data_IF_408385972068
#
_entry.id   IF_408385972068
#
_cell.length_a   1.000
_cell.length_b   1.000
_cell.length_c   1.000
_cell.angle_alpha   90.00
_cell.angle_beta   90.00
_cell.angle_gamma   90.00
#
_symmetry.space_group_name_H-M   'P 1'
#
loop_
_entity.id
_entity.type
_entity.pdbx_description
1 polymer ?
#
# COMPACT_ATOMS: atom_id res chain seq x y z
N UNK A 1 1.04 -8.95 -14.98
CA UNK A 1 0.85 -9.89 -14.07
C UNK A 1 -0.23 -8.99 -12.59
N UNK A 2 -1.10 -10.13 -12.16
CA UNK A 2 -1.60 -9.60 -10.78
C UNK A 2 -1.68 -10.96 -10.06
N UNK A 3 -1.89 -10.66 -8.46
CA UNK A 3 -2.33 -11.06 -7.72
C UNK A 3 -3.91 -12.43 -7.74
N UNK A 4 -3.60 -13.57 -7.93
CA UNK A 4 -5.15 -14.07 -8.36
C UNK A 4 -5.29 -14.88 -7.28
N UNK A 5 -3.72 -15.46 -6.02
CA UNK A 5 -4.05 -16.20 -5.29
C UNK A 5 -3.39 -15.41 -3.58
N UNK A 6 -3.83 -15.80 -2.21
CA UNK A 6 -3.15 -15.58 -1.48
C UNK A 6 -3.38 -16.83 -0.48
N UNK A 7 -2.37 -17.08 0.09
CA UNK A 7 -1.73 -18.14 1.12
C UNK A 7 -1.96 -17.09 2.81
N UNK A 8 -2.71 -17.48 3.81
CA UNK A 8 -2.96 -17.02 5.00
C UNK A 8 -2.09 -17.92 5.86
N UNK A 9 -0.82 -18.28 6.62
CA UNK A 9 -0.09 -18.68 7.24
C UNK A 9 0.15 -18.10 8.50
N UNK A 10 -1.07 -18.46 9.60
CA UNK A 10 -0.97 -18.34 11.14
C UNK A 10 -0.60 -19.18 11.92
N UNK A 11 1.06 -18.84 12.52
CA UNK A 11 1.48 -19.86 13.82
C UNK A 11 1.26 -19.06 15.01
N UNK A 12 0.41 -18.70 15.65
CA UNK A 12 -0.47 -18.12 16.66
C UNK A 12 0.13 -18.90 17.59
N UNK A 13 -0.15 -20.13 17.58
CA UNK A 13 -0.29 -20.77 19.37
C UNK A 13 -1.29 -20.87 20.50
N UNK A 14 -2.16 -19.60 20.01
CA UNK A 14 -2.84 -18.97 21.07
C UNK A 14 -3.01 -19.27 22.40
N UNK A 15 -2.12 -18.69 23.46
CA UNK A 15 -1.98 -18.84 24.84
C UNK A 15 -0.71 -20.37 24.97
N UNK A 16 0.01 -19.98 24.39
CA UNK A 16 1.09 -20.38 24.11
C UNK A 16 2.32 -19.78 23.92
N UNK A 17 3.11 -18.71 25.13
CA UNK A 17 4.01 -18.10 24.49
C UNK A 17 5.17 -18.91 24.10
N UNK A 18 5.94 -18.54 22.95
CA UNK A 18 7.06 -18.85 22.48
C UNK A 18 8.50 -18.93 23.60
N UNK A 19 9.29 -19.49 23.49
CA UNK A 19 10.10 -19.05 25.06
C UNK A 19 11.07 -18.77 25.03
N UNK A 20 11.32 -17.89 23.96
CA UNK A 20 12.42 -16.58 23.11
C UNK A 20 11.86 -15.23 23.06
N UNK A 21 10.39 -15.04 23.60
CA UNK A 21 10.09 -13.83 24.03
C UNK A 21 9.30 -13.54 25.29
N UNK A 22 10.10 -12.60 25.75
CA UNK A 22 9.47 -12.23 27.28
C UNK A 22 8.75 -11.50 27.43
N UNK A 23 7.20 -11.37 28.08
CA UNK A 23 6.22 -10.17 27.82
C UNK A 23 6.33 -9.50 28.87
N UNK A 24 6.29 -8.26 28.34
CA UNK A 24 5.96 -7.13 29.64
C UNK A 24 4.55 -7.13 29.79
N UNK A 25 4.08 -7.03 31.10
CA UNK A 25 2.67 -6.58 31.03
C UNK A 25 2.56 -5.21 31.64
N UNK A 26 1.68 -4.37 31.67
CA UNK A 26 0.71 -5.01 30.19
C UNK A 26 1.33 -4.85 28.28
N UNK A 27 1.24 -5.72 27.75
CA UNK A 27 1.56 -5.33 26.58
C UNK A 27 0.42 -5.99 25.74
N UNK A 28 1.33 -5.84 24.16
CA UNK A 28 0.34 -5.49 23.11
C UNK A 28 -0.35 -7.11 23.02
N UNK A 29 -1.38 -7.44 22.84
CA UNK A 29 -2.16 -8.89 22.29
C UNK A 29 -3.19 -8.73 21.18
N UNK A 30 -3.42 -7.56 20.61
CA UNK A 30 -4.49 -7.32 19.98
C UNK A 30 -4.22 -8.48 18.01
N UNK A 31 -4.51 -9.37 17.92
CA UNK A 31 -4.53 -9.86 16.79
C UNK A 31 -5.22 -9.61 15.46
N UNK A 32 -5.58 -9.31 14.34
CA UNK A 32 -6.09 -8.78 13.32
C UNK A 32 -7.42 -7.72 13.83
N UNK A 33 -7.07 -7.11 15.25
CA UNK A 33 -8.36 -6.18 15.87
C UNK A 33 -9.08 -7.11 16.89
N UNK A 34 -8.57 -8.42 17.00
CA UNK A 34 -9.26 -9.37 17.87
C UNK A 34 -8.47 -9.61 19.42
N UNK A 35 -9.19 -9.38 20.22
CA UNK A 35 -8.21 -9.79 21.41
C UNK A 35 -8.48 -11.66 21.74
N UNK A 36 -7.47 -12.73 21.55
CA UNK A 36 -7.09 -13.93 21.48
C UNK A 36 -7.68 -14.22 22.75
N UNK A 37 -7.49 -13.47 24.06
CA UNK A 37 -7.31 -13.73 25.41
C UNK A 37 -9.10 -13.82 25.51
N UNK A 38 -10.18 -12.91 24.84
CA UNK A 38 -11.56 -12.84 25.13
C UNK A 38 -12.14 -14.19 24.86
N UNK A 39 -11.61 -15.03 24.68
CA UNK A 39 -12.15 -16.38 24.15
C UNK A 39 -11.55 -17.80 23.95
N UNK A 40 -12.14 -19.07 23.61
CA UNK A 40 -11.02 -19.87 22.95
C UNK A 40 -10.19 -19.98 22.95
N UNK A 41 -9.22 -20.60 22.37
CA UNK A 41 -7.91 -20.59 21.72
C UNK A 41 -8.09 -20.94 20.01
N UNK A 42 -8.73 -22.01 19.93
CA UNK A 42 -9.25 -22.28 18.91
C UNK A 42 -10.71 -21.20 17.84
N UNK A 43 -11.48 -20.97 18.40
CA UNK A 43 -12.18 -19.80 18.23
C UNK A 43 -11.62 -18.06 17.97
N UNK A 44 -10.60 -18.08 18.60
CA UNK A 44 -9.33 -16.96 18.61
C UNK A 44 -9.10 -16.81 17.23
N UNK A 45 -8.32 -18.34 17.02
CA UNK A 45 -7.56 -18.22 15.77
C UNK A 45 -8.35 -17.87 14.62
N UNK A 46 -9.33 -18.92 14.80
CA UNK A 46 -10.78 -19.32 13.31
C UNK A 46 -11.06 -17.90 12.70
N UNK A 47 -11.04 -17.50 13.77
CA UNK A 47 -11.45 -15.53 14.10
C UNK A 47 -10.68 -14.46 13.58
N UNK A 48 -9.34 -14.53 13.86
CA UNK A 48 -8.52 -13.95 13.21
C UNK A 48 -7.72 -14.20 11.88
N UNK A 49 -8.15 -15.38 11.72
CA UNK A 49 -7.98 -15.95 10.26
C UNK A 49 -8.88 -15.49 9.35
N UNK A 50 -10.40 -15.15 9.89
CA UNK A 50 -11.31 -14.85 8.95
C UNK A 50 -11.50 -13.32 8.95
N UNK A 51 -10.35 -12.69 10.19
CA UNK A 51 -10.54 -11.18 9.79
C UNK A 51 -9.72 -11.17 8.97
N UNK A 52 -8.31 -11.71 8.92
CA UNK A 52 -7.26 -11.33 8.20
C UNK A 52 -7.78 -11.24 6.72
N UNK A 53 -8.31 -12.49 6.39
CA UNK A 53 -8.81 -12.27 5.04
C UNK A 53 -9.76 -11.56 4.54
N UNK A 54 -10.93 -10.99 5.27
CA UNK A 54 -11.44 -9.78 5.19
C UNK A 54 -11.04 -7.99 4.92
N UNK A 55 -9.79 -8.47 5.57
CA UNK A 55 -8.54 -7.67 5.64
C UNK A 55 -7.75 -7.45 4.28
N UNK A 56 -7.93 -8.62 4.25
CA UNK A 56 -6.85 -8.53 2.33
C UNK A 56 -8.17 -8.75 1.45
N UNK A 57 -9.27 -9.14 1.18
CA UNK A 57 -10.36 -8.89 0.61
C UNK A 57 -11.02 -7.67 0.03
N UNK A 58 -10.94 -6.68 1.12
CA UNK A 58 -11.03 -5.19 0.78
C UNK A 58 -9.59 -4.58 -0.20
N UNK A 59 -8.53 -5.05 -0.41
CA UNK A 59 -7.79 -4.54 -1.28
C UNK A 59 -7.82 -5.71 -2.61
N UNK A 60 -8.12 -6.39 -2.88
CA UNK A 60 -8.01 -8.02 -3.60
C UNK A 60 -9.19 -8.34 -3.70
N UNK A 61 -10.72 -8.02 -3.70
CA UNK A 61 -11.89 -9.40 -3.95
C UNK A 61 -11.83 -10.21 -4.78
N UNK A 62 -11.09 -10.05 -5.89
CA UNK A 62 -10.93 -11.10 -6.66
C UNK A 62 -10.18 -12.23 -6.82
N UNK A 63 -9.37 -12.40 -5.54
CA UNK A 63 -8.23 -13.55 -5.29
C UNK A 63 -8.94 -14.56 -4.79
N UNK A 64 -8.12 -15.86 -4.55
CA UNK A 64 -8.72 -17.52 -4.17
C UNK A 64 -7.46 -17.28 -2.72
N UNK A 65 -8.76 -17.00 -1.56
CA UNK A 65 -8.01 -16.96 -0.49
C UNK A 65 -7.42 -18.23 0.09
N UNK A 66 -6.81 -19.12 0.79
CA UNK A 66 -6.41 -20.07 1.31
C UNK A 66 -5.79 -19.46 2.97
N UNK A 67 -6.20 -20.17 3.95
CA UNK A 67 -6.29 -20.19 5.35
C UNK A 67 -5.59 -21.30 6.10
N UNK A 68 -4.22 -20.92 6.41
CA UNK A 68 -3.38 -22.41 7.25
C UNK A 68 -2.84 -21.95 8.81
N UNK A 69 -3.95 -22.22 9.82
CA UNK A 69 -4.20 -21.79 10.76
C UNK A 69 -3.15 -23.10 11.81
N UNK A 70 -2.15 -22.57 12.50
CA UNK A 70 -0.75 -23.49 13.29
C UNK A 70 -0.52 -24.63 12.72
N UNK A 71 -0.52 -24.86 11.15
CA UNK A 71 -0.03 -25.83 10.30
C UNK A 71 1.27 -26.53 10.23
N UNK A 72 1.33 -27.56 9.65
CA UNK A 72 2.48 -28.84 9.98
C UNK A 72 3.46 -28.02 8.34
N UNK A 73 4.63 -28.05 8.60
CA UNK A 73 5.55 -28.31 7.13
C UNK A 73 4.63 -28.63 6.15
N UNK A 74 4.37 -30.39 6.08
CA UNK A 74 3.83 -30.58 5.23
C UNK A 74 2.69 -29.58 4.85
N UNK A 75 2.04 -29.26 5.95
CA UNK A 75 0.41 -28.56 5.23
C UNK A 75 0.60 -27.33 4.29
N UNK A 76 1.71 -26.52 4.64
CA UNK A 76 2.35 -25.77 3.92
C UNK A 76 3.27 -25.97 2.52
N UNK A 77 3.61 -27.26 2.57
CA UNK A 77 4.32 -27.08 1.20
C UNK A 77 2.93 -27.58 0.23
N UNK A 78 1.95 -28.49 0.72
CA UNK A 78 0.72 -28.57 0.10
C UNK A 78 0.18 -27.25 -0.19
N UNK A 79 -0.28 -26.62 0.39
CA UNK A 79 -0.50 -25.38 0.21
C UNK A 79 -0.12 -24.01 -0.99
N UNK A 80 1.63 -24.35 -0.64
CA UNK A 80 2.23 -23.69 -1.38
C UNK A 80 2.46 -24.14 -3.26
N UNK A 81 2.28 -25.36 -3.42
CA UNK A 81 2.68 -26.14 -4.61
C UNK A 81 0.92 -26.12 -5.29
N UNK A 82 -0.09 -26.25 -4.47
CA UNK A 82 -1.38 -26.22 -5.17
C UNK A 82 -1.50 -24.74 -5.23
N UNK A 83 -1.15 -23.16 -5.07
CA UNK A 83 -1.29 -22.34 -4.96
C UNK A 83 -0.94 -22.45 -6.53
N UNK A 84 0.89 -22.27 -6.29
CA UNK A 84 1.42 -22.13 -7.57
C UNK A 84 0.93 -22.99 -8.91
N UNK A 85 0.40 -24.17 -8.71
CA UNK A 85 0.10 -24.93 -9.80
C UNK A 85 -1.20 -24.00 -10.25
N UNK A 86 -2.19 -23.38 -9.48
CA UNK A 86 -3.36 -23.01 -9.98
C UNK A 86 -3.39 -21.56 -10.63
N UNK A 87 -2.32 -20.76 -10.20
CA UNK A 87 -1.86 -19.40 -10.35
C UNK A 87 -1.31 -19.35 -11.84
N UNK A 88 -0.61 -20.76 -12.14
CA UNK A 88 0.58 -20.66 -13.20
C UNK A 88 1.69 -19.48 -13.17
N UNK A 89 1.42 -18.30 -14.19
CA UNK A 89 2.41 -17.72 -14.37
C UNK A 89 1.84 -16.17 -13.37
N UNK A 90 0.52 -16.04 -12.85
CA UNK A 90 0.21 -15.14 -12.16
C UNK A 90 0.64 -14.94 -10.41
N UNK A 91 0.94 -14.15 -9.72
CA UNK A 91 1.27 -13.53 -8.89
C UNK A 91 0.77 -14.03 -7.44
N UNK A 92 1.14 -15.08 -6.78
CA UNK A 92 0.95 -15.36 -5.22
C UNK A 92 0.84 -14.75 -4.23
N UNK A 93 0.38 -14.60 -3.19
CA UNK A 93 0.47 -14.02 -2.05
C UNK A 93 0.82 -14.50 -1.08
N UNK A 94 1.86 -14.42 -0.64
CA UNK A 94 2.49 -15.69 1.10
C UNK A 94 2.27 -14.94 2.24
N UNK A 95 1.31 -14.91 2.41
CA UNK A 95 1.45 -14.19 4.04
C UNK A 95 1.69 -14.91 5.47
N UNK A 96 2.72 -14.50 6.65
CA UNK A 96 3.46 -15.45 7.22
C UNK A 96 3.10 -14.67 8.47
N UNK A 97 1.98 -15.31 9.57
CA UNK A 97 2.46 -14.51 11.14
C UNK A 97 3.18 -15.61 12.17
N UNK A 98 4.17 -15.61 12.40
CA UNK A 98 4.89 -16.31 13.56
C UNK A 98 4.88 -16.03 14.46
N UNK A 99 3.98 -15.20 15.39
CA UNK A 99 3.99 -14.60 16.91
C UNK A 99 3.73 -15.67 17.42
N UNK A 100 3.30 -16.63 17.76
CA UNK A 100 3.07 -17.60 18.55
C UNK A 100 4.15 -19.13 18.54
N UNK A 101 5.16 -18.84 17.65
CA UNK A 101 6.66 -19.51 17.17
C UNK A 101 8.09 -18.92 17.61
N UNK A 102 9.11 -19.82 18.18
CA UNK A 102 10.51 -19.01 18.10
C UNK A 102 10.66 -17.96 17.14
N UNK A 103 11.48 -16.91 17.71
CA UNK A 103 11.78 -16.09 16.08
C UNK A 103 13.02 -17.10 15.60
N UNK A 104 12.60 -16.49 13.87
CA UNK A 104 13.32 -16.96 12.99
C UNK A 104 14.38 -16.28 13.44
N UNK A 105 15.56 -16.91 12.49
CA UNK A 105 17.26 -16.46 13.01
C UNK A 105 17.29 -14.50 12.57
N UNK A 106 16.53 -13.66 12.20
CA UNK A 106 16.43 -12.59 11.97
C UNK A 106 16.26 -12.60 10.15
N UNK A 107 16.94 -13.79 9.53
CA UNK A 107 17.45 -13.65 8.27
C UNK A 107 17.10 -13.66 7.66
N UNK A 108 15.70 -14.12 7.67
CA UNK A 108 14.53 -15.20 6.13
C UNK A 108 14.59 -14.44 4.64
N UNK A 109 14.87 -12.80 4.89
CA UNK A 109 14.67 -12.17 3.88
C UNK A 109 15.68 -12.31 3.16
N UNK A 110 17.41 -12.63 4.28
CA UNK A 110 18.63 -12.64 3.39
C UNK A 110 18.36 -14.21 3.29
N UNK A 111 18.09 -15.16 3.64
CA UNK A 111 18.33 -16.72 3.59
C UNK A 111 17.08 -17.34 2.30
N UNK A 112 15.87 -16.25 1.78
CA UNK A 112 15.48 -16.09 0.72
C UNK A 112 16.04 -15.85 -0.26
N UNK A 113 16.66 -14.70 -0.29
CA UNK A 113 17.79 -14.48 -1.43
C UNK A 113 19.09 -15.09 -2.13
N UNK A 114 19.77 -15.68 -0.40
CA UNK A 114 20.16 -16.87 -1.17
C UNK A 114 20.35 -17.85 -1.14
N UNK A 115 19.14 -18.13 -1.06
CA UNK A 115 18.32 -19.82 -1.90
C UNK A 115 18.10 -19.18 -3.48
N UNK A 116 17.79 -18.35 -3.35
CA UNK A 116 16.97 -17.53 -4.28
C UNK A 116 18.14 -17.92 -5.75
N UNK A 117 19.13 -17.09 -5.61
CA UNK A 117 20.63 -16.61 -6.14
C UNK A 117 21.52 -18.14 -6.45
N UNK A 118 21.35 -19.04 -5.50
CA UNK A 118 21.67 -20.15 -5.27
C UNK A 118 21.18 -21.12 -6.42
N UNK A 119 19.89 -21.37 -6.15
CA UNK A 119 19.14 -22.05 -6.95
C UNK A 119 18.77 -22.00 -8.37
N UNK A 120 18.98 -20.26 -8.94
CA UNK A 120 19.31 -20.00 -10.29
C UNK A 120 20.67 -20.33 -10.59
N UNK A 121 21.96 -20.03 -10.14
CA UNK A 121 22.85 -20.80 -9.93
C UNK A 121 22.83 -22.58 -10.52
N UNK A 122 21.84 -23.05 -10.00
CA UNK A 122 22.14 -24.47 -9.94
C UNK A 122 21.57 -25.09 -11.17
N UNK A 123 20.84 -24.21 -11.46
CA UNK A 123 19.65 -24.60 -12.76
C UNK A 123 20.57 -24.18 -13.99
N UNK A 124 20.94 -23.01 -13.93
CA UNK A 124 21.79 -22.51 -15.11
C UNK A 124 23.27 -23.51 -15.07
N UNK A 125 23.78 -24.19 -14.09
CA UNK A 125 25.00 -25.01 -14.28
C UNK A 125 24.11 -26.71 -14.91
N UNK A 126 22.86 -26.92 -14.66
CA UNK A 126 22.13 -28.26 -15.07
C UNK A 126 22.36 -27.67 -16.59
N UNK A 127 21.91 -26.45 -16.84
CA UNK A 127 21.15 -26.33 -18.68
C UNK A 127 22.61 -25.89 -19.48
N UNK A 128 23.56 -25.65 -18.77
CA UNK A 128 24.57 -25.53 -19.37
C UNK A 128 25.41 -26.93 -19.71
N UNK A 129 25.08 -28.01 -18.61
CA UNK A 129 25.23 -29.31 -18.96
C UNK A 129 24.68 -30.47 -19.72
N UNK A 130 23.30 -30.01 -19.68
CA UNK A 130 22.46 -30.34 -20.93
C UNK A 130 22.79 -29.73 -22.09
N UNK A 131 22.57 -28.48 -22.62
CA UNK A 131 22.92 -27.80 -23.79
C UNK A 131 23.84 -28.96 -24.81
N UNK A 132 24.17 -29.59 -24.29
CA UNK A 132 24.81 -30.42 -25.22
C UNK A 132 24.63 -31.37 -26.10
N UNK A 133 23.23 -32.21 -25.68
CA UNK A 133 22.13 -33.13 -25.82
C UNK A 133 21.06 -32.72 -26.93
N UNK A 134 21.73 -32.92 -27.85
CA UNK A 134 20.44 -31.98 -29.39
C UNK A 134 18.82 -32.21 -29.00
N UNK A 135 18.59 -33.03 -28.42
CA UNK A 135 16.96 -33.57 -28.14
C UNK A 135 16.50 -33.12 -26.78
N UNK A 136 16.69 -32.26 -25.96
CA UNK A 136 16.35 -31.55 -25.04
C UNK A 136 15.61 -30.86 -24.77
N UNK A 137 14.37 -30.55 -24.37
CA UNK A 137 13.76 -29.48 -24.31
C UNK A 137 14.24 -28.42 -23.70
N UNK A 138 13.95 -27.03 -23.86
CA UNK A 138 14.59 -25.84 -23.12
C UNK A 138 14.22 -26.23 -21.75
N UNK A 139 14.87 -26.31 -20.55
CA UNK A 139 14.60 -26.39 -19.42
C UNK A 139 14.06 -24.78 -19.19
N UNK A 140 12.85 -24.21 -18.40
CA UNK A 140 12.99 -23.34 -17.73
C UNK A 140 13.40 -22.92 -16.79
N UNK A 141 14.49 -21.74 -16.79
CA UNK A 141 15.15 -21.46 -15.59
C UNK A 141 13.93 -20.43 -14.71
N UNK A 142 14.04 -20.70 -13.41
CA UNK A 142 12.50 -20.18 -12.63
C UNK A 142 13.93 -18.93 -12.23
N UNK A 143 13.18 -17.82 -12.56
CA UNK A 143 13.42 -16.12 -12.05
C UNK A 143 12.65 -15.99 -10.86
N UNK A 144 13.78 -15.56 -10.02
CA UNK A 144 13.00 -14.90 -8.40
C UNK A 144 13.18 -13.28 -8.84
N UNK A 145 13.73 -12.63 -9.71
CA UNK A 145 13.32 -10.99 -10.03
C UNK A 145 12.46 -10.63 -9.85
N UNK A 146 11.40 -11.49 -9.70
CA UNK A 146 10.10 -11.11 -9.35
C UNK A 146 9.44 -11.48 -8.23
N UNK A 147 10.53 -11.51 -7.18
CA UNK A 147 9.64 -11.75 -5.91
C UNK A 147 10.00 -10.69 -5.17
N UNK A 148 8.58 -10.38 -4.24
CA UNK A 148 8.36 -8.73 -4.01
C UNK A 148 8.43 -9.62 -2.09
N UNK A 149 9.67 -8.86 -1.34
CA UNK A 149 9.05 -9.59 0.05
C UNK A 149 8.78 -7.95 0.90
N UNK A 150 8.36 -7.92 1.90
CA UNK A 150 7.81 -7.01 2.94
C UNK A 150 7.95 -7.77 3.96
N UNK A 151 8.80 -7.54 4.74
CA UNK A 151 8.89 -7.89 5.95
C UNK A 151 9.20 -6.79 7.40
N UNK A 152 9.04 -7.47 9.02
CA UNK A 152 8.34 -6.35 9.87
C UNK A 152 9.19 -5.52 10.85
N UNK A 153 10.44 -6.12 11.03
CA UNK A 153 11.79 -5.78 11.20
C UNK A 153 12.86 -6.64 10.85
N UNK A 154 14.28 -5.62 11.06
CA UNK A 154 15.34 -5.91 10.64
C UNK A 154 15.68 -7.52 11.33
N UNK A 155 16.77 -7.96 11.39
CA UNK A 155 17.34 -9.45 11.94
C UNK A 155 17.45 -9.20 13.66
N UNK A 156 17.84 -7.96 13.97
CA UNK A 156 18.33 -7.87 15.24
C UNK A 156 17.62 -7.11 15.95
N UNK A 157 16.10 -6.54 15.37
CA UNK A 157 15.28 -6.17 16.03
C UNK A 157 14.43 -6.95 16.89
N UNK A 158 13.51 -6.63 17.63
CA UNK A 158 11.94 -7.07 18.06
C UNK A 158 10.52 -6.45 17.89
N UNK A 159 9.56 -6.91 17.42
CA UNK A 159 8.43 -6.12 17.52
C UNK A 159 7.81 -5.24 18.19
N UNK A 160 7.32 -3.76 18.46
CA UNK A 160 7.00 -3.13 19.50
C UNK A 160 5.61 -3.76 20.59
N UNK A 161 6.22 -3.91 21.60
CA UNK A 161 5.24 -4.61 22.49
C UNK A 161 3.83 -3.61 23.10
N UNK A 162 3.96 -2.19 22.83
CA UNK A 162 3.00 -1.68 23.55
C UNK A 162 1.73 -1.55 23.41
N UNK A 163 0.98 -1.85 24.48
CA UNK A 163 -0.06 -2.17 24.86
C UNK A 163 -0.88 -1.43 24.03
N UNK A 164 -1.10 -0.12 23.51
CA UNK A 164 -2.33 0.68 23.17
C UNK A 164 -2.12 0.21 21.62
N UNK A 165 -1.22 -0.50 21.11
CA UNK A 165 -0.90 -0.91 19.96
C UNK A 165 -1.61 -2.40 19.40
N UNK A 166 -1.79 -3.04 18.27
CA UNK A 166 -1.82 -4.44 18.04
C UNK A 166 -0.94 -5.27 18.13
N UNK A 167 -0.85 -6.28 18.62
CA UNK A 167 0.78 -7.19 18.22
C UNK A 167 1.09 -7.69 16.78
N UNK A 168 0.37 -7.19 16.00
CA UNK A 168 0.50 -7.69 14.44
C UNK A 168 0.67 -6.06 13.92
N UNK A 169 1.06 -5.15 14.03
CA UNK A 169 1.37 -3.93 13.90
C UNK A 169 1.62 -3.84 12.12
N UNK A 170 2.56 -4.79 12.03
CA UNK A 170 3.00 -4.31 10.67
C UNK A 170 1.66 -5.26 9.66
N UNK A 171 1.45 -6.03 10.05
CA UNK A 171 0.21 -6.72 9.35
C UNK A 171 -1.02 -5.33 9.11
N UNK A 172 -1.56 -4.97 10.19
CA UNK A 172 -2.35 -4.20 10.85
C UNK A 172 -2.11 -2.66 10.08
N UNK A 173 -0.85 -2.09 9.90
CA UNK A 173 -0.71 -1.30 8.74
C UNK A 173 -0.50 -1.30 7.83
N UNK A 174 -0.50 -2.87 7.02
CA UNK A 174 -0.45 -3.50 5.53
C UNK A 174 -1.71 -3.32 5.32
N UNK A 175 -2.85 -4.01 6.10
CA UNK A 175 -3.70 -4.19 5.99
C UNK A 175 -5.12 -3.25 6.42
N UNK A 176 -5.11 -2.45 7.29
CA UNK A 176 -5.76 -1.65 7.73
C UNK A 176 -5.41 0.07 7.85
N UNK A 177 -4.34 0.58 7.41
CA UNK A 177 -3.60 1.50 7.44
C UNK A 177 -4.74 2.58 8.10
N UNK A 178 -5.58 3.12 7.76
CA UNK A 178 -6.14 4.31 8.32
C UNK A 178 -6.50 4.26 9.61
N UNK A 179 -7.07 2.60 10.45
CA UNK A 179 -7.56 2.17 11.39
C UNK A 179 -5.96 2.58 12.14
N UNK A 180 -4.93 2.04 11.79
CA UNK A 180 -3.48 2.01 12.43
C UNK A 180 -3.32 3.57 12.73
N UNK A 181 -3.43 4.56 11.76
CA UNK A 181 -3.15 5.56 11.49
C UNK A 181 -3.59 6.81 12.30
N UNK A 182 -4.80 6.34 13.00
CA UNK A 182 -5.87 7.46 13.55
C UNK A 182 -5.58 7.25 15.10
N UNK A 183 -5.04 5.57 15.27
CA UNK A 183 -5.07 5.16 16.63
C UNK A 183 -3.65 5.61 17.20
N UNK A 184 -2.59 5.63 16.10
CA UNK A 184 -1.17 6.04 16.62
C UNK A 184 -1.09 7.25 16.87
N UNK A 185 -2.08 8.25 16.08
CA UNK A 185 -1.80 9.62 16.09
C UNK A 185 -2.25 10.06 16.98
N UNK A 186 -3.58 9.75 17.76
CA UNK A 186 -3.89 9.73 18.88
C UNK A 186 -2.94 9.30 20.50
N UNK A 187 -1.83 8.40 19.90
CA UNK A 187 -0.63 8.06 20.72
C UNK A 187 0.53 9.54 20.84
N UNK A 188 0.15 9.96 19.75
CA UNK A 188 1.46 11.38 19.14
C UNK A 188 1.82 12.20 20.45
N UNK A 189 2.84 13.17 21.01
CA UNK A 189 2.18 14.13 22.02
C UNK A 189 1.37 15.18 21.04
N UNK A 190 1.47 15.42 19.86
CA UNK A 190 1.65 16.47 18.58
C UNK A 190 -0.64 16.33 18.81
N UNK A 191 -1.16 15.05 19.27
CA UNK A 191 -1.88 14.84 19.53
C UNK A 191 -3.24 15.75 20.61
N UNK A 192 -2.34 16.27 21.59
CA UNK A 192 -2.77 17.03 22.48
C UNK A 192 -3.26 18.60 21.82
N UNK A 193 -2.66 18.91 20.91
CA UNK A 193 -3.55 20.05 20.28
C UNK A 193 -5.39 19.54 19.51
N UNK A 194 -5.76 18.38 19.61
CA UNK A 194 -7.27 17.90 19.46
C UNK A 194 -7.44 17.25 20.93
N UNK A 195 -8.20 18.35 21.88
CA UNK A 195 -8.75 17.65 23.00
C UNK A 195 -9.89 16.76 22.90
N UNK A 196 -9.43 15.38 23.74
CA UNK A 196 -10.65 14.95 24.03
C UNK A 196 -11.11 13.66 22.84
N UNK A 197 -10.14 13.34 21.88
CA UNK A 197 -10.34 12.20 20.79
C UNK A 197 -10.00 11.00 21.37
N UNK A 198 -10.83 10.07 21.82
CA UNK A 198 -10.88 8.89 22.81
C UNK A 198 -10.66 7.60 22.01
N UNK A 199 -9.80 6.72 21.72
CA UNK A 199 -10.28 5.67 21.22
C UNK A 199 -11.35 4.81 20.87
N UNK A 200 -12.35 5.23 21.60
CA UNK A 200 -13.66 4.59 21.55
C UNK A 200 -14.42 5.44 20.26
N UNK A 201 -14.20 6.71 20.20
CA UNK A 201 -14.56 7.46 19.11
C UNK A 201 -13.88 7.30 17.51
N UNK A 202 -12.45 7.06 17.76
CA UNK A 202 -11.71 6.30 16.68
C UNK A 202 -12.60 5.43 15.61
N UNK A 203 -13.33 4.33 16.57
CA UNK A 203 -14.29 3.09 16.33
C UNK A 203 -15.44 3.77 15.42
N UNK A 204 -15.68 4.99 15.89
CA UNK A 204 -16.81 5.67 15.64
C UNK A 204 -17.36 6.63 14.54
N UNK A 205 -16.00 6.35 13.84
CA UNK A 205 -16.06 7.56 12.52
C UNK A 205 -16.76 7.26 11.45
N UNK A 206 -17.85 8.01 10.90
CA UNK A 206 -18.26 7.79 10.17
C UNK A 206 -17.98 7.76 8.66
N UNK A 207 -18.89 6.44 8.25
CA UNK A 207 -18.58 6.26 6.83
C UNK A 207 -18.03 5.33 6.27
N UNK A 208 -17.46 4.69 5.33
CA UNK A 208 -17.10 4.01 4.54
C UNK A 208 -15.54 4.17 3.60
N UNK A 209 -14.70 3.77 3.74
CA UNK A 209 -13.04 3.48 2.66
C UNK A 209 -13.91 4.33 1.21
N UNK A 210 -14.77 2.95 0.61
CA UNK A 210 -14.97 3.41 -0.64
C UNK A 210 -15.50 5.11 -0.55
N UNK A 211 -16.37 5.25 -0.02
CA UNK A 211 -17.44 6.53 -0.07
C UNK A 211 -16.62 8.05 0.48
N UNK A 212 -15.95 8.74 -0.75
CA UNK A 212 -15.17 9.93 -0.63
C UNK A 212 -16.10 10.65 -0.01
N UNK A 213 -17.38 10.98 0.20
CA UNK A 213 -17.98 11.87 0.65
C UNK A 213 -18.09 11.53 2.43
N UNK A 214 -17.69 10.90 2.76
CA UNK A 214 -17.61 10.16 4.20
C UNK A 214 -15.98 10.70 4.62
N UNK A 215 -16.40 11.11 5.73
CA UNK A 215 -15.25 11.53 6.89
C UNK A 215 -14.00 10.17 6.83
N UNK A 216 -14.90 8.89 6.46
CA UNK A 216 -13.69 7.65 6.55
C UNK A 216 -13.26 7.53 5.10
N UNK A 217 -13.69 7.66 4.18
CA UNK A 217 -13.59 7.56 2.76
C UNK A 217 -12.77 8.67 2.08
N UNK A 218 -12.77 10.04 2.49
CA UNK A 218 -11.69 11.52 2.19
C UNK A 218 -10.53 11.01 2.72
N UNK A 219 -10.30 10.50 4.26
CA UNK A 219 -9.07 10.17 5.17
C UNK A 219 -8.47 8.87 4.64
N UNK A 220 -9.29 8.08 3.63
CA UNK A 220 -8.62 6.80 3.13
C UNK A 220 -8.16 7.07 1.64
N UNK A 221 -8.88 8.64 1.03
CA UNK A 221 -8.26 8.80 -0.25
C UNK A 221 -7.26 9.70 -0.15
N UNK A 222 -7.11 11.03 0.74
CA UNK A 222 -5.76 11.30 1.27
C UNK A 222 -4.91 10.81 1.61
N UNK A 223 -4.98 9.82 2.47
CA UNK A 223 -3.80 9.11 2.50
C UNK A 223 -3.22 8.65 1.77
N UNK A 224 -4.08 7.60 0.44
CA UNK A 224 -3.62 7.23 -0.59
C UNK A 224 -3.02 8.23 -1.51
N UNK A 225 -3.39 9.62 -2.06
CA UNK A 225 -2.88 10.40 -2.33
C UNK A 225 -1.53 10.50 -2.12
N UNK A 226 -1.25 10.65 -0.44
CA UNK A 226 0.13 11.34 0.19
C UNK A 226 0.92 9.94 -0.15
N UNK A 227 0.55 8.84 0.35
CA UNK A 227 1.65 7.41 0.04
C UNK A 227 1.78 7.44 -1.82
N UNK A 228 1.34 7.64 -2.65
CA UNK A 228 1.79 8.01 -4.07
C UNK A 228 2.18 8.59 -4.08
N UNK A 229 2.36 9.93 -3.85
CA UNK A 229 3.06 11.05 -3.66
C UNK A 229 4.63 11.01 -3.28
N UNK A 230 4.62 10.32 -1.85
CA UNK A 230 5.57 9.84 -0.78
C UNK A 230 6.58 8.93 -2.10
N UNK A 231 6.06 7.70 -2.47
CA UNK A 231 6.51 7.21 -3.65
C UNK A 231 6.86 7.51 -4.92
N UNK A 232 6.12 8.16 -5.60
CA UNK A 232 6.59 8.99 -6.64
C UNK A 232 8.14 10.15 -6.36
N UNK A 233 7.66 10.38 -5.77
CA UNK A 233 9.21 11.41 -5.53
C UNK A 233 10.54 10.95 -4.82
N UNK A 234 10.36 9.44 -4.41
CA UNK A 234 11.41 9.42 -3.57
C UNK A 234 11.95 7.92 -4.39
N UNK A 235 10.97 7.20 -5.07
CA UNK A 235 11.11 5.76 -6.44
C UNK A 235 11.74 6.51 -7.29
N UNK A 236 13.08 5.54 -7.83
CA UNK A 236 12.86 5.41 -9.43
C UNK A 236 11.91 5.37 -10.35
N UNK A 237 11.90 6.19 -11.10
CA UNK A 237 10.94 5.93 -12.33
C UNK A 237 10.13 4.10 -12.55
N UNK A 238 11.07 3.38 -12.80
CA UNK A 238 10.50 1.86 -13.32
C UNK A 238 10.33 1.42 -12.00
N UNK A 239 10.76 1.30 -10.62
CA UNK A 239 10.33 0.69 -9.50
C UNK A 239 9.07 0.74 -9.16
N UNK A 240 8.47 2.74 -9.35
CA UNK A 240 7.64 3.02 -8.83
C UNK A 240 6.43 2.54 -10.16
N UNK A 241 6.30 2.21 -11.14
CA UNK A 241 5.89 1.63 -12.19
C UNK A 241 5.64 0.39 -11.58
N UNK A 242 6.69 -0.65 -11.25
CA UNK A 242 6.51 -1.93 -10.78
C UNK A 242 6.04 -1.91 -9.30
N UNK A 243 5.89 -1.31 -9.09
CA UNK A 243 5.74 -1.97 -7.39
C UNK A 243 3.84 -0.69 -7.39
N UNK A 244 3.91 0.35 -7.86
CA UNK A 244 2.78 1.34 -7.83
C UNK A 244 1.96 1.36 -8.58
N UNK A 245 1.82 0.53 -10.10
CA UNK A 245 1.39 0.56 -11.36
C UNK A 245 0.35 -0.43 -12.05
N UNK A 246 1.69 -1.37 -11.70
CA UNK A 246 1.23 -3.35 -12.34
C UNK A 246 0.11 -3.91 -11.96
N UNK A 247 0.19 -4.05 -10.68
CA UNK A 247 -0.89 -4.91 -9.69
C UNK A 247 -1.00 -4.01 -8.66
N UNK A 248 -2.75 -4.05 -8.32
CA UNK A 248 -3.44 -3.31 -7.37
C UNK A 248 -3.25 -3.68 -6.36
N UNK A 249 -2.59 -5.21 -5.86
CA UNK A 249 -2.59 -5.56 -4.40
C UNK A 249 -1.07 -5.20 -4.06
N UNK A 250 -0.22 -5.35 -5.04
CA UNK A 250 1.29 -4.60 -4.76
C UNK A 250 1.27 -3.45 -4.54
N UNK A 251 0.51 -2.70 -5.11
CA UNK A 251 0.73 -0.72 -5.06
C UNK A 251 0.08 -0.90 -3.59
N UNK A 252 -1.07 -1.41 -3.32
CA UNK A 252 -1.59 -1.16 -1.39
C UNK A 252 -0.56 -1.41 -0.38
N UNK A 253 -0.38 -2.91 -1.01
CA UNK A 253 0.68 -3.37 0.20
C UNK A 253 1.95 -1.87 0.04
N UNK A 254 2.37 -1.84 -1.11
CA UNK A 254 3.82 -0.95 -0.79
C UNK A 254 3.47 0.53 -0.17
N UNK A 255 2.31 1.36 -0.97
CA UNK A 255 1.49 2.25 0.16
C UNK A 255 1.26 2.29 1.76
N UNK A 256 0.77 1.56 1.81
CA UNK A 256 0.50 1.07 3.28
C UNK A 256 1.60 0.66 4.09
N UNK A 257 2.96 -0.13 3.45
CA UNK A 257 4.22 -0.40 3.96
C UNK A 257 5.04 1.38 4.05
N UNK A 258 4.75 2.06 3.47
CA UNK A 258 5.81 3.47 3.87
C UNK A 258 4.47 3.89 5.27
N UNK A 259 3.59 3.82 5.20
CA UNK A 259 3.07 4.07 6.87
C UNK A 259 3.39 2.71 7.76
N UNK A 260 3.42 1.26 7.55
CA UNK A 260 4.38 0.72 8.60
C UNK A 260 5.46 1.38 8.75
N UNK A 261 7.26 1.55 7.43
CA UNK A 261 7.67 2.03 8.15
C UNK A 261 7.76 3.33 9.35
N UNK A 262 7.13 4.49 8.94
CA UNK A 262 6.54 5.52 9.57
C UNK A 262 6.81 5.24 11.03
N UNK A 263 5.69 4.44 11.46
CA UNK A 263 4.81 3.90 12.35
C UNK A 263 6.04 3.51 13.69
N UNK A 264 6.59 1.99 12.34
CA UNK A 264 7.07 1.16 12.90
C UNK A 264 8.62 1.77 13.72
N UNK A 265 9.49 2.71 12.51
CA UNK A 265 10.49 3.61 13.11
C UNK A 265 10.87 4.37 14.60
N UNK A 266 9.45 4.33 15.26
CA UNK A 266 8.68 5.36 16.24
C UNK A 266 9.13 4.61 17.06
N UNK A 267 9.23 3.41 17.21
CA UNK A 267 8.91 2.34 18.32
C UNK A 267 10.48 1.09 17.56
N UNK A 268 11.78 1.93 16.80
CA UNK A 268 12.63 1.47 16.91
C UNK A 268 12.76 0.18 16.33
N UNK A 269 11.80 0.49 15.29
CA UNK A 269 11.92 -1.13 14.42
C UNK A 269 12.18 -0.85 12.74
N UNK A 270 12.96 -1.74 12.61
CA UNK A 270 12.69 -0.94 11.22
C UNK A 270 12.29 -1.92 9.94
N UNK A 271 10.88 -1.85 9.29
CA UNK A 271 10.41 -2.59 8.42
C UNK A 271 11.58 -2.81 6.84
N UNK A 272 11.78 -3.66 6.45
CA UNK A 272 12.50 -4.01 5.31
C UNK A 272 11.66 -4.40 4.05
N UNK A 273 12.21 -4.25 2.90
CA UNK A 273 11.29 -4.00 1.45
C UNK A 273 12.52 -5.17 0.78
N UNK A 274 11.83 -6.04 -0.08
CA UNK A 274 12.58 -6.37 -1.45
C UNK A 274 12.02 -6.05 -2.53
N UNK A 275 11.92 -5.33 -3.67
CA UNK A 275 12.99 -4.66 -3.15
C UNK A 275 13.50 -3.08 -2.36
N UNK A 276 14.52 -3.14 -1.94
CA UNK A 276 14.59 -1.91 -0.87
C UNK A 276 13.74 -0.50 -1.84
N UNK A 277 13.16 0.16 -0.88
CA UNK A 277 12.76 1.63 -1.05
C UNK A 277 13.45 2.60 -0.25
N UNK A 278 13.93 3.69 -0.78
CA UNK A 278 14.58 4.64 -0.29
C UNK A 278 13.68 5.11 1.20
N UNK A 279 14.39 5.76 1.99
CA UNK A 279 13.79 6.56 3.26
C UNK A 279 12.74 7.39 3.31
N UNK A 280 11.72 7.37 3.09
CA UNK A 280 9.91 7.98 2.64
C UNK A 280 9.50 8.38 4.18
N UNK A 281 9.54 7.45 5.37
CA UNK A 281 9.29 7.45 6.49
C UNK A 281 9.03 9.37 7.21
N UNK A 282 10.45 10.30 6.62
CA UNK A 282 10.45 11.48 6.72
C UNK A 282 9.94 12.62 5.73
N UNK A 283 9.38 12.10 5.17
CA UNK A 283 9.17 13.19 3.62
C UNK A 283 8.40 14.25 4.29
N UNK A 284 8.07 15.07 3.90
CA UNK A 284 7.53 16.32 3.84
C UNK A 284 5.80 16.03 4.09
N UNK A 285 5.30 15.42 2.66
CA UNK A 285 4.06 14.62 2.64
C UNK A 285 3.38 14.25 4.09
N UNK A 286 4.05 13.81 5.10
CA UNK A 286 3.54 13.15 6.04
C UNK A 286 3.07 14.49 7.47
N UNK A 287 4.14 15.46 7.01
CA UNK A 287 3.51 16.79 7.70
C UNK A 287 1.30 17.03 7.14
N UNK A 288 1.70 16.88 6.09
CA UNK A 288 0.18 17.83 5.33
C UNK A 288 -0.70 16.15 6.05
N UNK A 289 -0.55 15.00 5.99
CA UNK A 289 -1.50 14.10 6.56
C UNK A 289 -1.40 13.96 8.16
N UNK A 290 -0.70 14.11 8.80
CA UNK A 290 -0.75 14.85 10.44
C UNK A 290 -1.85 15.78 10.39
N UNK A 291 -1.57 16.94 9.70
CA UNK A 291 -2.75 18.21 9.82
C UNK A 291 -4.08 17.88 9.31
N UNK A 292 -4.44 16.75 7.97
CA UNK A 292 -5.61 16.03 7.50
C UNK A 292 -6.20 15.31 8.66
N UNK A 293 -5.53 14.56 9.70
CA UNK A 293 -5.79 13.97 10.69
C UNK A 293 -6.66 15.16 12.02
N UNK A 294 -5.76 15.66 11.81
CA UNK A 294 -6.24 16.62 13.19
C UNK A 294 -7.09 17.59 13.03
N UNK A 295 -7.14 17.83 11.35
CA UNK A 295 -8.64 18.65 11.39
C UNK A 295 -9.44 18.12 11.01
N UNK A 296 -9.34 16.45 10.73
CA UNK A 296 -10.75 15.71 10.69
C UNK A 296 -11.40 15.34 12.24
N UNK A 297 -10.40 15.17 13.00
CA UNK A 297 -9.93 14.32 14.36
C UNK A 297 -11.42 15.13 15.34
N UNK A 298 -10.77 16.71 14.77
CA UNK A 298 -11.45 18.09 15.64
C UNK A 298 -12.59 17.97 15.80
N UNK A 299 -13.41 17.07 14.06
CA UNK A 299 -15.08 17.61 13.75
C UNK A 299 -15.79 16.63 14.37
N UNK A 300 -15.15 15.57 14.93
CA UNK A 300 -15.40 13.81 15.06
C UNK A 300 -16.52 14.21 16.24
N UNK A 301 -16.38 14.83 17.70
CA UNK A 301 -16.86 14.74 18.67
C UNK A 301 -18.30 16.06 18.40
N UNK A 302 -18.44 16.74 17.51
CA UNK A 302 -19.00 17.54 17.20
C UNK A 302 -20.25 16.86 16.07
N UNK A 303 -19.85 16.14 15.22
CA UNK A 303 -20.43 15.20 14.36
C UNK A 303 -20.76 13.87 14.91
N UNK A 304 -20.16 13.09 16.15
CA UNK A 304 -21.03 12.37 16.31
C UNK A 304 -22.11 12.98 18.17
N UNK A 305 -21.99 14.05 18.73
CA UNK A 305 -22.63 14.57 19.50
C UNK A 305 -23.87 15.26 19.45
N UNK A 306 -23.59 16.12 18.44
CA UNK A 306 -24.18 17.06 17.96
C UNK A 306 -25.32 16.92 16.08
N UNK A 307 -24.90 15.52 15.38
CA UNK A 307 -24.93 15.35 13.97
C UNK A 307 -24.43 16.42 13.24
N UNK A 308 -23.56 16.95 13.68
CA UNK A 308 -23.28 18.52 12.68
C UNK A 308 -22.61 17.61 11.42
N UNK A 309 -22.88 17.89 10.17
CA UNK A 309 -22.13 17.49 8.88
C UNK A 309 -20.81 17.16 8.89
N UNK A 310 -20.33 16.60 8.25
CA UNK A 310 -18.65 16.26 8.16
C UNK A 310 -18.49 17.22 6.98
N UNK A 311 -17.68 18.75 7.34
CA UNK A 311 -16.54 19.53 6.38
C UNK A 311 -15.75 18.97 5.51
N UNK A 312 -15.63 18.41 4.64
CA UNK A 312 -14.43 18.30 3.48
C UNK A 312 -13.30 19.36 4.04
N UNK A 313 -11.84 18.39 4.06
CA UNK A 313 -11.11 18.95 4.38
C UNK A 313 -10.11 19.60 2.78
N UNK A 314 -9.29 20.80 3.63
CA UNK A 314 -8.90 21.68 2.40
C UNK A 314 -7.25 21.11 1.79
N UNK A 315 -6.98 19.96 1.99
CA UNK A 315 -5.94 19.14 1.68
C UNK A 315 -5.77 19.76 -0.11
N UNK A 316 -6.96 18.50 -0.70
CA UNK A 316 -6.82 18.48 -2.35
C UNK A 316 -6.70 19.98 -3.10
N UNK A 317 -7.49 21.22 -2.31
CA UNK A 317 -7.56 22.46 -2.93
C UNK A 317 -6.33 23.17 -2.46
N UNK A 318 -5.45 23.19 -1.13
CA UNK A 318 -4.38 23.10 -1.07
C UNK A 318 -3.00 22.86 -1.77
N UNK A 319 -3.30 21.32 -2.49
CA UNK A 319 -2.47 21.05 -3.08
C UNK A 319 -2.55 21.55 -4.34
N UNK A 320 -3.57 21.67 -4.76
CA UNK A 320 -3.69 21.89 -6.11
C UNK A 320 -2.97 23.58 -6.21
N UNK A 321 -3.28 24.77 -5.50
CA UNK A 321 -2.67 25.26 -5.01
C UNK A 321 -1.61 25.64 -5.26
N UNK A 322 -0.78 24.37 -4.40
CA UNK A 322 1.22 24.62 -4.53
C UNK A 322 1.18 24.25 -5.50
N UNK A 323 0.67 23.16 -6.75
CA UNK A 323 0.82 22.79 -8.41
C UNK A 323 0.84 23.69 -9.14
N UNK A 324 -0.21 24.95 -8.69
CA UNK A 324 -0.11 26.54 -9.39
C UNK A 324 0.94 27.29 -8.99
N UNK A 325 1.21 27.04 -8.18
CA UNK A 325 2.31 28.08 -7.77
C UNK A 325 3.77 27.79 -7.96
N UNK A 326 3.95 26.19 -8.17
CA UNK A 326 4.94 25.77 -9.18
C UNK A 326 5.02 26.15 -10.98
N UNK A 327 3.88 26.22 -11.52
CA UNK A 327 3.12 26.48 -12.66
C UNK A 327 3.45 27.71 -12.98
N UNK A 328 3.70 28.63 -12.01
CA UNK A 328 3.93 30.28 -12.43
C UNK A 328 5.51 30.42 -12.66
N UNK A 329 6.16 29.32 -11.96
CA UNK A 329 7.61 29.72 -11.97
C UNK A 329 8.42 28.00 -12.37
N UNK A 330 7.38 27.38 -13.36
CA UNK A 330 8.10 25.41 -13.82
C UNK A 330 8.48 25.89 -14.76
N UNK A 331 9.70 25.01 -14.83
CA UNK A 331 10.60 24.68 -16.38
C UNK A 331 11.64 23.28 -15.80
N UNK A 332 11.79 22.96 -17.23
CA UNK A 332 12.02 21.84 -17.52
C UNK A 332 13.28 21.43 -16.65
N UNK A 333 14.10 22.24 -16.48
CA UNK A 333 15.56 22.69 -15.89
C UNK A 333 15.04 22.38 -14.46
N UNK A 334 14.22 22.19 -13.60
CA UNK A 334 13.24 22.65 -12.02
C UNK A 334 13.20 21.06 -11.97
N UNK A 335 12.95 20.25 -10.56
CA UNK A 335 12.27 19.43 -9.95
C UNK A 335 10.96 19.38 -10.41
N UNK A 336 10.91 17.96 -10.89
CA UNK A 336 9.43 17.52 -11.27
C UNK A 336 8.14 18.17 -9.60
N UNK A 337 7.24 19.12 -10.57
CA UNK A 337 6.30 19.15 -9.34
C UNK A 337 5.46 17.97 -8.27
N UNK A 338 5.63 17.70 -7.35
CA UNK A 338 5.89 16.71 -6.18
C UNK A 338 4.11 16.32 -5.96
N UNK A 339 3.54 17.67 -6.26
CA UNK A 339 1.66 17.55 -6.41
C UNK A 339 1.43 16.56 -7.31
N UNK A 340 2.17 16.24 -8.77
CA UNK A 340 1.75 15.75 -9.92
C UNK A 340 0.89 14.43 -9.64
N UNK A 341 1.26 13.55 -8.58
CA UNK A 341 0.11 12.27 -8.23
C UNK A 341 -0.90 12.41 -7.70
N UNK A 342 -0.89 13.75 -6.99
CA UNK A 342 -2.01 14.07 -6.42
C UNK A 342 -3.13 15.25 -7.25
N UNK A 343 -3.03 15.49 -8.14
CA UNK A 343 -3.61 15.92 -9.83
C UNK A 343 -4.39 14.67 -10.07
N UNK A 344 -3.43 13.58 -9.99
CA UNK A 344 -4.38 12.61 -10.59
C UNK A 344 -5.46 11.88 -9.39
N UNK A 345 -4.95 11.99 -8.66
CA UNK A 345 -6.49 11.43 -7.23
C UNK A 345 -6.92 12.52 -7.41
N UNK A 346 -7.66 13.97 -7.61
CA UNK A 346 -8.11 15.25 -7.74
C UNK A 346 -9.00 14.56 -8.89
N UNK A 347 -8.41 14.09 -10.43
CA UNK A 347 -9.50 14.22 -11.63
C UNK A 347 -10.28 13.24 -11.02
N UNK A 348 -10.31 12.43 -10.28
CA UNK A 348 -11.92 11.37 -9.01
C UNK A 348 -12.42 12.27 -8.50
N UNK A 349 -12.21 13.19 -8.50
CA UNK A 349 -13.06 13.89 -7.40
C UNK A 349 -13.99 14.70 -8.38
N UNK A 350 -15.02 15.14 -8.00
CA UNK A 350 -16.50 15.73 -9.13
C UNK A 350 -16.09 17.14 -8.30
N UNK A 351 -15.98 17.55 -7.29
CA UNK A 351 -15.85 18.91 -7.04
C UNK A 351 -15.01 19.94 -7.66
N UNK A 352 -13.41 18.90 -7.97
CA UNK A 352 -11.86 19.96 -8.32
C UNK A 352 -11.88 19.93 -9.59
N UNK A 353 -12.68 18.95 -10.22
CA UNK A 353 -12.03 18.14 -11.52
C UNK A 353 -11.73 19.33 -12.65
N UNK A 354 -12.36 20.53 -12.98
CA UNK A 354 -12.32 21.58 -13.38
C UNK A 354 -11.06 21.95 -13.55
N UNK A 355 -10.57 22.34 -12.08
CA UNK A 355 -9.61 22.97 -11.95
C UNK A 355 -8.20 22.23 -12.08
N UNK A 356 -8.30 20.73 -11.29
CA UNK A 356 -7.40 19.71 -11.81
C UNK A 356 -7.30 19.96 -13.31
N UNK A 357 -8.23 19.84 -14.36
CA UNK A 357 -8.11 19.45 -15.56
C UNK A 357 -7.35 20.92 -16.56
N UNK A 358 -7.66 21.76 -15.64
CA UNK A 358 -7.26 23.27 -15.84
C UNK A 358 -5.46 23.24 -15.93
N UNK A 359 -5.52 22.82 -14.46
CA UNK A 359 -4.10 22.99 -14.10
C UNK A 359 -2.94 21.57 -15.15
N UNK A 360 -3.58 20.54 -14.82
CA UNK A 360 -3.31 19.47 -16.11
C UNK A 360 -2.76 20.12 -17.49
N UNK A 361 -3.40 20.49 -17.83
CA UNK A 361 -3.39 21.32 -19.34
C UNK A 361 -2.58 22.38 -19.38
N UNK A 362 -2.22 22.94 -18.54
CA UNK A 362 -1.09 24.23 -18.16
C UNK A 362 0.26 23.61 -17.99
N UNK A 363 0.01 22.16 -17.42
CA UNK A 363 1.38 21.87 -17.44
C UNK A 363 1.70 20.78 -18.48
N UNK A 364 0.95 20.43 -19.24
CA UNK A 364 1.26 19.42 -20.35
C UNK A 364 1.64 20.43 -21.42
N UNK A 365 1.14 21.63 -21.49
CA UNK A 365 1.25 23.08 -22.45
C UNK A 365 2.81 23.55 -22.13
N UNK A 366 3.63 22.82 -21.17
CA UNK A 366 5.04 23.16 -21.14
C UNK A 366 5.96 22.29 -22.33
N UNK A 367 5.74 21.62 -22.31
CA UNK A 367 6.12 20.63 -23.84
C UNK A 367 6.30 18.80 -23.29
N UNK A 368 7.14 18.36 -24.29
CA UNK A 368 7.05 16.71 -24.88
C UNK A 368 7.43 16.18 -22.89
N UNK A 369 8.52 16.80 -22.67
CA UNK A 369 8.70 16.39 -21.09
C UNK A 369 7.41 16.21 -20.11
N UNK A 370 6.91 17.22 -19.42
CA UNK A 370 6.15 17.36 -18.75
C UNK A 370 4.57 15.93 -19.29
N UNK A 371 4.58 16.13 -20.72
CA UNK A 371 3.72 14.82 -21.19
C UNK A 371 4.26 13.50 -20.34
N UNK A 372 5.46 13.32 -20.96
CA UNK A 372 5.94 11.88 -20.77
C UNK A 372 5.82 12.10 -19.29
N UNK A 373 6.15 12.82 -18.24
CA UNK A 373 6.31 12.83 -16.99
C UNK A 373 4.37 12.72 -16.41
N UNK A 374 4.03 13.74 -17.11
CA UNK A 374 2.23 12.98 -16.63
C UNK A 374 1.98 11.51 -16.93
N UNK A 375 2.42 10.98 -18.04
CA UNK A 375 2.05 9.63 -18.55
C UNK A 375 3.17 8.44 -17.92
N UNK A 376 4.14 8.68 -17.07
CA UNK A 376 4.72 8.39 -15.67
C UNK A 376 4.09 8.01 -14.81
N UNK A 377 3.47 9.14 -14.24
CA UNK A 377 2.54 9.01 -13.09
C UNK A 377 1.63 8.05 -13.26
N UNK A 378 1.27 7.82 -14.34
CA UNK A 378 0.01 7.03 -15.27
C UNK A 378 -1.42 7.79 -15.03
N UNK A 379 -1.53 8.77 -15.89
CA UNK A 379 -2.59 9.53 -16.13
C UNK A 379 -3.30 9.47 -16.74
N UNK A 380 -3.24 8.18 -18.23
CA UNK A 380 -3.48 7.68 -19.28
C UNK A 380 -4.89 7.45 -18.84
N UNK A 381 -5.20 6.16 -18.21
CA UNK A 381 -6.48 5.99 -17.75
C UNK A 381 -7.16 6.92 -17.29
N UNK A 382 -7.31 7.37 -16.85
CA UNK A 382 -8.08 8.70 -15.83
C UNK A 382 -8.43 9.58 -16.87
N UNK A 383 -7.92 10.11 -18.06
CA UNK A 383 -8.10 10.91 -18.86
C UNK A 383 -9.31 10.37 -19.93
N UNK A 384 -8.61 8.91 -20.00
CA UNK A 384 -9.47 7.98 -20.80
C UNK A 384 -11.27 8.00 -20.57
N UNK A 385 -10.92 7.21 -19.47
CA UNK A 385 -12.54 7.78 -18.83
C UNK A 385 -12.92 8.45 -18.86
N UNK A 386 -12.84 10.08 -18.36
CA UNK A 386 -13.37 11.43 -18.93
C UNK A 386 -13.82 11.66 -20.20
N UNK A 387 -13.24 10.99 -21.11
CA UNK A 387 -13.86 11.16 -22.53
C UNK A 387 -15.81 10.31 -22.16
N UNK A 388 -15.84 9.74 -21.43
CA UNK A 388 -16.99 9.15 -21.09
C UNK A 388 -17.93 9.95 -20.42
N UNK A 389 -17.62 10.97 -19.92
CA UNK A 389 -18.21 12.16 -19.49
C UNK A 389 -19.25 12.98 -20.53
N UNK A 390 -20.17 13.07 -19.59
CA UNK A 390 -21.54 13.77 -20.46
C UNK A 390 -21.40 15.41 -20.00
N UNK A 391 -20.38 15.75 -18.99
CA UNK A 391 -20.21 17.45 -18.73
C UNK A 391 -19.32 17.86 -19.74
N UNK A 392 -20.37 18.89 -20.12
CA UNK A 392 -19.79 19.68 -21.33
C UNK A 392 -18.96 20.66 -20.95
N UNK A 393 -18.13 21.27 -20.03
CA UNK A 393 -17.44 21.76 -19.25
C UNK A 393 -16.13 21.29 -19.30
N UNK A 394 -16.05 20.12 -19.50
CA UNK A 394 -15.12 18.95 -19.63
C UNK A 394 -13.97 19.35 -20.95
N UNK A 395 -15.11 19.41 -22.25
CA UNK A 395 -14.51 18.77 -23.14
C UNK A 395 -13.62 19.61 -23.78
N UNK A 396 -13.36 20.85 -23.77
CA UNK A 396 -12.36 21.72 -23.62
C UNK A 396 -11.25 21.27 -23.89
N UNK A 397 -10.96 21.22 -22.20
CA UNK A 397 -9.88 20.74 -21.91
C UNK A 397 -9.33 19.10 -21.74
N UNK A 398 -9.97 18.39 -22.04
CA UNK A 398 -9.89 17.31 -22.47
C UNK A 398 -9.49 16.56 -24.31
N UNK A 399 -10.28 18.08 -24.88
CA UNK A 399 -9.15 17.66 -26.07
C UNK A 399 -7.93 18.33 -26.27
N UNK A 400 -7.96 19.18 -25.64
CA UNK A 400 -6.73 20.35 -25.36
C UNK A 400 -5.56 19.23 -24.73
N UNK A 401 -5.73 18.82 -23.82
CA UNK A 401 -5.16 17.15 -22.94
C UNK A 401 -5.00 16.10 -24.22
N UNK A 402 -6.09 15.54 -24.85
CA UNK A 402 -5.54 14.81 -25.82
C UNK A 402 -4.74 14.94 -27.06
N UNK A 403 -5.00 15.99 -27.10
CA UNK A 403 -4.21 16.71 -28.49
C UNK A 403 -2.21 16.61 -27.62
N UNK A 404 -2.17 17.39 -26.52
CA UNK A 404 -0.73 17.13 -26.22
C UNK A 404 -0.28 15.74 -25.90
N UNK A 405 -1.35 15.03 -25.83
CA UNK A 405 -0.64 13.43 -25.21
C UNK A 405 -0.67 12.62 -26.60
N UNK A 406 -1.37 13.06 -27.72
CA UNK A 406 -1.61 12.87 -29.45
C UNK A 406 0.01 13.14 -29.97
N UNK A 407 0.24 14.46 -29.68
CA UNK A 407 1.65 15.18 -30.22
C UNK A 407 2.59 14.35 -29.72
N UNK A 408 2.45 13.85 -28.72
CA UNK A 408 4.31 13.12 -28.14
C UNK A 408 4.00 11.85 -28.57
N UNK A 409 3.20 10.94 -28.40
CA UNK A 409 2.94 9.67 -28.19
C UNK A 409 1.79 9.07 -29.37
N UNK A 410 2.32 8.79 -30.28
CA UNK A 410 1.03 8.59 -31.62
C UNK A 410 1.38 6.82 -31.76
N UNK A 411 1.68 6.15 -30.92
CA UNK A 411 1.87 5.06 -30.96
C UNK A 411 0.92 4.39 -29.75
N UNK A 412 1.23 5.09 -28.42
CA UNK A 412 0.21 4.17 -27.35
C UNK A 412 -0.96 3.66 -27.27
N UNK A 413 -1.99 4.98 -27.99
CA UNK A 413 -3.11 5.14 -28.70
C UNK A 413 -3.75 3.61 -28.77
N UNK A 414 -3.12 2.99 -29.68
CA UNK A 414 -3.48 1.50 -30.23
C UNK A 414 -3.32 0.25 -29.17
N UNK A 415 -2.12 0.59 -28.28
CA UNK A 415 -1.89 -0.74 -27.39
C UNK A 415 -3.20 -0.72 -26.34
N UNK A 416 -3.69 0.67 -26.33
CA UNK A 416 -4.15 0.37 -24.99
C UNK A 416 -5.97 0.39 -24.92
N UNK A 417 -6.29 0.02 -26.32
CA UNK A 417 -7.27 -0.30 -26.76
C UNK A 417 -7.68 -2.08 -26.55
N UNK A 418 -6.56 -2.69 -26.54
CA UNK A 418 -6.26 -3.87 -26.18
C UNK A 418 -6.46 -4.50 -25.14
N UNK A 419 -6.99 -3.96 -23.91
CA UNK A 419 -6.50 -4.22 -22.49
C UNK A 419 -7.88 -3.50 -21.75
#
# INVERSE_FOLDING_TARGET
>A
MKTVSVALVLCLNVGVDPPDVIKIQPCSRLECWIDPSSMSPQKALEMIGSNLQKQYERWQPRARYKQSLDPTVEDVKKLCTSLRKNAKEERVLFHYNGHGVPRPTGIIVNSFNTFAEQHEREMEQMQAQTAGMRNSPPLQTPSYKNCIQLAACAANQILPMNPSLPADLFTACLTTPIKVALKWFTLQPTSMLVPHVSYDLIEKIPGQLNDRRTMLGELNWIFTAITDTIAWNTLPRDLFQKLFRQDLLVASLFRNFLLAERILRSYDCTPISNPPLPQGFRHPMWAAWDLALDLALSQLPDILKRGEPFRHLPFFEEQLTAFQVWLDRGSEERNPPEQLPIVLQVLLSQVHRLRALELLGRFLDLGPWAVNLALSVGIFPYVLKLLQSSAKELRPLLVFIWTKILAVDSVSFFFYQQI
#
